data_IF_842944950228
#
_entry.id   IF_842944950228
#
_cell.length_a   1.000
_cell.length_b   1.000
_cell.length_c   1.000
_cell.angle_alpha   90.00
_cell.angle_beta   90.00
_cell.angle_gamma   90.00
#
_symmetry.space_group_name_H-M   'P 1'
#
loop_
_entity.id
_entity.type
_entity.pdbx_description
1 polymer ?
#
# COMPACT_ATOMS: atom_id res chain seq x y z
N UNK A 1 24.89 4.81 22.94
CA UNK A 1 23.25 5.68 22.20
C UNK A 1 24.13 6.17 21.21
N UNK A 2 23.51 6.02 20.18
CA UNK A 2 24.34 6.53 18.82
C UNK A 2 22.57 7.77 18.47
N UNK A 3 23.79 8.81 18.85
CA UNK A 3 22.28 10.12 18.35
C UNK A 3 21.95 10.07 16.45
N UNK A 4 21.05 10.17 16.42
CA UNK A 4 20.56 10.17 15.07
C UNK A 4 20.24 11.23 14.38
N UNK A 5 21.13 11.91 13.89
CA UNK A 5 21.08 13.36 13.63
C UNK A 5 20.55 13.19 12.06
N UNK A 6 19.28 14.41 12.34
CA UNK A 6 18.52 14.21 11.05
C UNK A 6 19.02 15.55 10.04
N UNK A 7 19.33 15.14 9.05
CA UNK A 7 20.21 16.69 8.10
C UNK A 7 18.69 16.65 7.22
N UNK A 8 18.74 18.09 6.82
CA UNK A 8 17.58 18.61 5.92
C UNK A 8 18.16 18.23 4.52
N UNK A 9 19.48 17.77 4.31
CA UNK A 9 19.59 17.88 3.18
C UNK A 9 19.80 16.40 2.63
N UNK A 10 19.07 16.33 1.49
CA UNK A 10 18.70 15.17 0.86
C UNK A 10 19.94 14.30 0.20
N UNK A 11 20.70 13.48 0.99
CA UNK A 11 21.31 12.41 0.30
C UNK A 11 20.32 11.55 -0.44
N UNK A 12 21.22 11.51 -1.73
CA UNK A 12 20.22 10.72 -2.57
C UNK A 12 20.49 8.95 -1.60
N UNK A 13 19.10 8.33 -1.69
CA UNK A 13 18.98 7.24 -0.69
C UNK A 13 19.67 6.18 -2.15
N UNK A 14 20.79 5.81 -1.74
CA UNK A 14 21.25 4.40 -2.17
C UNK A 14 20.96 3.37 -1.37
N UNK A 15 20.24 2.88 -2.74
CA UNK A 15 19.61 1.75 -2.42
C UNK A 15 20.21 0.97 -1.83
N UNK A 16 20.39 0.47 -0.56
CA UNK A 16 21.35 -1.22 -0.45
C UNK A 16 20.32 -2.29 -0.61
N UNK A 17 21.22 -2.96 -1.40
CA UNK A 17 20.66 -4.12 -1.87
C UNK A 17 20.87 -4.59 -0.51
N UNK A 18 19.77 -5.14 0.01
CA UNK A 18 18.94 -5.99 0.83
C UNK A 18 19.07 -7.45 0.34
N UNK A 19 19.35 -8.27 1.25
CA UNK A 19 19.68 -9.94 0.84
C UNK A 19 18.25 -9.81 0.47
N UNK A 20 18.61 -10.95 -0.79
CA UNK A 20 17.13 -11.16 -1.31
C UNK A 20 16.56 -12.70 -0.86
N UNK A 21 16.71 -12.44 0.74
CA UNK A 21 16.32 -14.02 1.31
C UNK A 21 15.01 -13.80 1.97
N UNK A 22 14.21 -14.99 1.09
CA UNK A 22 12.50 -14.87 1.93
C UNK A 22 12.78 -15.95 2.82
N UNK A 23 14.13 -16.90 3.00
CA UNK A 23 14.02 -18.00 4.18
C UNK A 23 13.73 -16.79 5.64
N UNK A 24 13.46 -16.06 5.61
CA UNK A 24 13.04 -15.63 6.99
C UNK A 24 12.14 -14.71 6.76
N UNK A 25 11.23 -14.63 5.68
CA UNK A 25 10.36 -13.60 5.06
C UNK A 25 8.84 -14.03 5.98
N UNK A 26 8.73 -15.42 6.58
CA UNK A 26 7.48 -15.41 7.41
C UNK A 26 8.32 -16.05 8.75
N UNK A 27 8.41 -15.69 9.93
CA UNK A 27 8.65 -15.62 10.98
C UNK A 27 7.97 -14.93 12.29
N UNK A 28 7.71 -15.13 13.12
CA UNK A 28 7.64 -14.05 14.49
C UNK A 28 8.73 -13.65 15.09
N UNK A 29 8.61 -12.32 15.15
CA UNK A 29 9.70 -11.76 15.10
C UNK A 29 9.36 -10.34 16.38
N UNK A 30 10.23 -9.20 16.53
CA UNK A 30 9.85 -7.67 17.07
C UNK A 30 10.01 -7.23 16.12
N UNK A 31 9.25 -6.03 15.31
CA UNK A 31 9.70 -5.54 14.55
C UNK A 31 9.55 -3.81 15.13
N UNK A 32 10.57 -3.09 14.88
CA UNK A 32 10.88 -1.56 15.32
C UNK A 32 10.58 -0.80 14.59
N UNK A 33 9.42 0.37 14.74
CA UNK A 33 9.12 1.38 13.93
C UNK A 33 9.53 2.61 14.64
N UNK A 34 10.43 3.75 14.34
CA UNK A 34 10.53 4.68 15.15
C UNK A 34 10.53 6.12 14.11
N UNK A 35 10.39 7.12 14.59
CA UNK A 35 10.39 8.32 13.41
C UNK A 35 10.72 9.41 14.19
N UNK A 36 10.79 10.74 13.45
CA UNK A 36 10.74 11.76 13.26
C UNK A 36 9.56 12.47 12.97
N UNK A 37 9.17 13.76 13.14
CA UNK A 37 7.89 14.48 12.80
C UNK A 37 8.48 15.78 12.70
N UNK A 38 9.29 16.22 11.50
CA UNK A 38 9.79 17.70 10.91
C UNK A 38 8.57 18.49 11.17
N UNK A 39 8.85 19.91 12.14
CA UNK A 39 7.24 21.13 12.30
C UNK A 39 6.03 20.08 13.01
N UNK A 40 6.51 19.41 13.75
CA UNK A 40 5.92 18.52 15.21
C UNK A 40 5.49 19.96 15.92
N UNK A 41 4.78 20.21 16.43
CA UNK A 41 4.38 21.37 17.75
C UNK A 41 3.16 20.40 18.65
N UNK A 42 3.37 20.21 19.50
CA UNK A 42 2.33 19.45 20.30
C UNK A 42 1.10 20.53 20.93
N UNK A 43 1.02 21.96 20.16
CA UNK A 43 0.12 22.54 20.08
C UNK A 43 -0.92 22.28 18.69
N UNK A 44 -0.47 20.92 17.79
CA UNK A 44 -1.41 20.89 16.75
C UNK A 44 -2.64 19.81 17.33
N UNK A 45 -2.71 19.53 18.18
CA UNK A 45 -3.66 19.13 18.99
C UNK A 45 -3.87 17.35 19.29
N UNK A 46 -2.30 16.67 18.90
CA UNK A 46 -2.77 15.19 18.82
C UNK A 46 -1.00 14.99 19.77
N UNK A 47 -1.13 13.45 20.14
CA UNK A 47 0.45 13.34 20.82
C UNK A 47 0.06 11.93 20.68
N UNK A 48 -0.38 11.26 19.86
CA UNK A 48 -0.68 9.84 19.22
C UNK A 48 -0.75 9.79 17.95
N UNK A 49 -0.48 8.80 17.57
CA UNK A 49 -0.87 8.30 16.46
C UNK A 49 -0.95 6.77 16.19
N UNK A 50 -1.42 6.13 14.98
CA UNK A 50 -1.59 5.11 15.22
C UNK A 50 -1.20 4.25 14.23
N UNK A 51 -0.65 3.11 14.36
CA UNK A 51 -0.76 1.85 13.32
C UNK A 51 -1.67 0.82 13.52
N UNK A 52 -2.18 0.04 11.91
CA UNK A 52 -2.96 -0.30 12.13
C UNK A 52 -2.55 -1.88 11.25
N UNK A 53 -1.77 -2.71 12.15
CA UNK A 53 -1.49 -3.87 11.99
C UNK A 53 -2.49 -5.45 11.67
N UNK A 54 -2.62 -5.25 10.37
CA UNK A 54 -3.66 -6.55 9.71
C UNK A 54 -2.90 -7.88 9.78
N UNK A 55 -3.93 -8.71 9.95
CA UNK A 55 -3.42 -10.00 9.99
C UNK A 55 -4.02 -10.74 8.36
N UNK A 56 -3.11 -10.87 7.31
CA UNK A 56 -3.67 -10.85 6.27
C UNK A 56 -4.72 -12.27 5.94
N UNK A 57 -4.32 -12.98 6.96
CA UNK A 57 -5.57 -14.30 7.03
C UNK A 57 -6.28 -14.44 7.92
N UNK A 58 -6.80 -13.36 8.99
CA UNK A 58 -8.01 -13.51 9.86
C UNK A 58 -8.67 -12.21 9.47
N UNK A 59 -7.71 -11.35 8.89
CA UNK A 59 -8.14 -10.02 8.66
C UNK A 59 -8.55 -9.56 10.04
N UNK A 60 -8.16 -9.44 11.05
CA UNK A 60 -8.06 -8.95 12.52
C UNK A 60 -7.09 -7.88 12.33
N UNK A 61 -7.55 -6.72 12.68
CA UNK A 61 -6.73 -5.19 13.32
C UNK A 61 -5.89 -5.64 14.21
N UNK A 62 -4.98 -4.75 14.22
CA UNK A 62 -4.44 -4.69 15.85
C UNK A 62 -3.56 -3.53 16.04
N UNK A 63 -4.67 -2.14 16.19
CA UNK A 63 -4.52 -1.07 16.06
C UNK A 63 -3.43 -0.53 17.30
N UNK A 64 -2.18 -0.34 17.70
CA UNK A 64 -0.98 0.04 18.09
C UNK A 64 -0.76 1.72 17.92
N UNK A 65 -1.05 1.93 19.46
CA UNK A 65 -0.64 3.55 19.86
C UNK A 65 0.76 3.98 19.88
N UNK A 66 0.73 4.65 18.82
CA UNK A 66 2.21 5.42 18.62
C UNK A 66 2.78 6.40 19.89
N UNK A 67 3.24 7.04 21.16
CA UNK A 67 2.90 8.13 21.65
C UNK A 67 4.17 9.04 20.81
N UNK A 68 3.75 10.18 20.39
CA UNK A 68 4.77 11.41 20.04
C UNK A 68 4.95 12.33 21.11
N UNK A 69 6.79 12.37 21.14
CA UNK A 69 7.34 13.49 22.38
C UNK A 69 7.50 14.39 21.65
N UNK A 70 7.31 15.38 22.62
CA UNK A 70 7.21 17.27 22.49
C UNK A 70 7.61 17.42 21.72
N UNK A 71 9.14 16.84 21.12
CA UNK A 71 10.33 17.20 19.92
C UNK A 71 9.70 16.52 18.45
N UNK A 72 8.44 15.64 18.67
CA UNK A 72 7.97 14.90 17.21
C UNK A 72 8.38 13.55 17.44
N UNK A 73 9.64 13.30 18.10
CA UNK A 73 9.54 12.12 17.63
C UNK A 73 8.98 10.97 18.73
N UNK A 74 9.08 9.61 17.56
CA UNK A 74 7.92 8.66 18.16
C UNK A 74 8.89 7.10 18.13
N UNK A 75 8.43 6.00 19.02
CA UNK A 75 8.84 4.80 18.88
C UNK A 75 8.06 4.21 19.10
N UNK A 76 7.86 2.98 18.50
CA UNK A 76 6.74 1.68 18.69
C UNK A 76 7.54 0.30 18.57
N UNK A 77 7.17 -0.52 19.63
CA UNK A 77 7.61 -1.94 19.47
C UNK A 77 6.43 -2.86 19.09
N UNK A 78 6.09 -3.73 18.37
CA UNK A 78 4.70 -4.99 17.81
C UNK A 78 5.57 -6.34 17.25
N UNK A 79 5.21 -7.30 17.62
CA UNK A 79 5.05 -8.33 17.28
C UNK A 79 4.46 -8.61 15.70
N UNK A 80 5.02 -9.44 15.11
CA UNK A 80 4.49 -9.59 13.46
C UNK A 80 5.39 -10.95 13.52
N UNK A 81 4.22 -11.74 12.65
CA UNK A 81 4.59 -13.28 12.08
C UNK A 81 5.07 -13.22 10.79
N UNK A 82 4.99 -12.10 9.92
CA UNK A 82 5.39 -11.48 8.33
C UNK A 82 5.35 -10.62 8.01
N UNK A 83 6.08 -10.27 6.99
CA UNK A 83 6.41 -8.84 6.49
C UNK A 83 4.75 -7.65 6.17
N UNK A 84 5.00 -6.33 6.99
CA UNK A 84 3.85 -5.70 7.31
C UNK A 84 4.04 -4.25 6.45
N UNK A 85 2.53 -4.41 5.32
CA UNK A 85 2.55 -3.27 4.55
C UNK A 85 1.24 -2.41 5.17
N UNK A 86 1.44 -1.05 6.03
CA UNK A 86 0.82 -0.66 6.57
C UNK A 86 1.31 0.45 6.48
N UNK A 87 0.41 1.98 7.79
CA UNK A 87 0.52 3.18 7.71
C UNK A 87 0.97 3.71 9.34
N UNK A 88 1.55 5.11 9.18
CA UNK A 88 1.58 5.62 10.75
C UNK A 88 0.43 6.52 10.00
N UNK A 89 -0.72 5.94 11.01
CA UNK A 89 -1.85 7.40 10.57
C UNK A 89 -1.58 8.58 12.14
N UNK A 90 -1.40 9.80 11.11
CA UNK A 90 -1.79 10.98 12.48
C UNK A 90 -2.85 11.77 11.76
N UNK A 91 -3.74 11.99 12.62
CA UNK A 91 -5.03 12.48 12.40
C UNK A 91 -5.89 11.88 11.00
N UNK A 92 -6.10 12.18 10.15
CA UNK A 92 -6.56 11.56 9.18
C UNK A 92 -5.36 11.19 7.94
N UNK A 93 -4.08 11.48 8.49
CA UNK A 93 -3.02 11.10 6.73
C UNK A 93 -2.59 9.75 6.98
N UNK A 94 -2.35 9.34 6.34
CA UNK A 94 -1.81 7.21 6.24
C UNK A 94 -0.58 7.65 5.91
N UNK A 95 0.46 7.25 6.20
CA UNK A 95 2.22 7.87 5.83
C UNK A 95 2.75 5.85 5.66
N UNK A 96 2.64 5.45 4.65
CA UNK A 96 2.59 3.87 4.61
C UNK A 96 4.09 3.88 4.97
N UNK A 97 4.54 2.21 5.02
CA UNK A 97 5.64 1.91 5.41
C UNK A 97 5.13 0.30 4.95
N UNK A 98 6.32 -0.39 5.23
CA UNK A 98 6.90 -1.68 4.64
C UNK A 98 8.03 -2.24 5.75
N UNK A 99 7.65 -3.14 6.98
CA UNK A 99 8.59 -3.98 7.69
C UNK A 99 8.53 -5.07 7.79
N UNK A 100 9.74 -6.01 8.10
CA UNK A 100 9.94 -7.70 8.24
C UNK A 100 9.95 -7.81 9.73
N UNK A 101 9.58 -8.76 9.97
CA UNK A 101 9.75 -9.53 11.42
C UNK A 101 11.48 -9.32 11.49
N UNK A 102 11.86 -8.92 12.90
CA UNK A 102 12.80 -8.86 13.31
C UNK A 102 13.94 -7.46 13.11
N UNK A 103 13.07 -6.62 11.81
CA UNK A 103 13.61 -5.56 11.84
C UNK A 103 13.50 -4.10 12.18
N UNK A 104 14.81 -3.49 12.04
CA UNK A 104 14.38 -1.36 12.58
C UNK A 104 13.77 -0.93 11.38
N UNK A 105 12.73 -0.26 11.68
CA UNK A 105 13.16 0.88 10.52
C UNK A 105 12.71 2.88 11.32
N UNK A 106 13.11 3.61 9.95
CA UNK A 106 13.44 4.77 10.64
C UNK A 106 12.17 5.45 9.92
N UNK A 107 11.95 6.34 9.63
CA UNK A 107 10.44 7.77 9.34
C UNK A 107 11.35 9.16 9.66
N UNK A 108 11.82 9.24 8.47
CA UNK A 108 11.38 10.88 8.62
C UNK A 108 10.47 11.48 8.10
N UNK A 109 8.89 12.38 8.65
CA UNK A 109 7.77 12.77 8.49
C UNK A 109 7.83 14.20 8.45
N UNK A 110 8.05 15.08 6.70
CA UNK A 110 7.53 16.26 6.63
C UNK A 110 6.32 16.49 7.11
N UNK A 111 5.56 17.38 8.35
CA UNK A 111 4.56 17.65 8.56
C UNK A 111 3.58 18.46 7.69
N UNK A 112 4.66 19.53 7.06
CA UNK A 112 4.14 20.30 6.34
C UNK A 112 3.79 19.71 4.81
N UNK A 113 4.65 19.08 4.38
CA UNK A 113 4.01 17.90 3.18
C UNK A 113 2.60 17.10 3.45
N UNK A 114 3.05 16.46 4.66
CA UNK A 114 1.16 15.92 5.09
C UNK A 114 0.46 16.95 5.27
N UNK A 115 0.83 17.76 5.51
CA UNK A 115 -1.08 18.87 5.44
C UNK A 115 -1.10 19.56 4.28
N UNK A 116 0.17 19.52 3.50
CA UNK A 116 -0.24 19.80 2.33
C UNK A 116 -1.26 18.75 1.23
N UNK A 117 -1.01 17.37 1.32
CA UNK A 117 -2.04 16.23 1.10
C UNK A 117 -3.60 16.78 1.56
N UNK A 118 -3.53 16.90 3.47
CA UNK A 118 -4.98 16.89 3.41
C UNK A 118 -5.76 18.27 3.08
N UNK A 119 -4.85 19.24 2.57
CA UNK A 119 -5.38 20.59 2.48
C UNK A 119 -6.03 20.42 0.54
N UNK A 120 -5.32 19.42 0.18
CA UNK A 120 -5.87 18.66 -1.68
C UNK A 120 -6.97 17.86 -1.78
N UNK A 121 -7.19 17.63 -0.35
CA UNK A 121 -8.41 16.60 -0.55
C UNK A 121 -8.13 15.76 -1.42
N UNK A 122 -7.00 14.73 -1.46
CA UNK A 122 -6.78 14.13 -2.92
C UNK A 122 -5.96 12.50 -1.89
N UNK A 123 -6.59 11.74 -1.62
CA UNK A 123 -5.62 10.52 -1.15
C UNK A 123 -4.73 10.40 -1.64
N UNK A 124 -4.88 10.16 -3.36
CA UNK A 124 -3.54 10.38 -4.18
C UNK A 124 -2.55 11.21 -4.04
N UNK A 125 -2.52 11.94 -3.59
CA UNK A 125 -1.74 13.40 -3.78
C UNK A 125 -0.86 12.87 -2.79
N UNK A 126 1.05 12.81 -3.38
CA UNK A 126 1.86 12.48 -2.71
C UNK A 126 2.17 13.17 -1.37
N UNK A 127 2.51 12.55 -0.64
CA UNK A 127 3.45 12.74 0.19
C UNK A 127 4.77 13.25 0.76
N UNK A 128 5.21 14.46 -0.23
CA UNK A 128 6.81 14.44 -0.45
C UNK A 128 7.65 14.49 1.04
N UNK A 129 8.93 14.26 0.79
CA UNK A 129 9.67 14.82 1.87
C UNK A 129 9.59 13.40 2.76
N UNK A 130 9.02 12.22 2.86
CA UNK A 130 9.05 11.32 3.75
C UNK A 130 10.24 10.67 3.26
N UNK A 131 11.28 10.01 3.74
CA UNK A 131 12.59 9.35 4.13
C UNK A 131 12.27 8.45 4.95
N UNK A 132 12.89 7.11 4.67
CA UNK A 132 12.77 5.86 5.39
C UNK A 132 14.79 5.21 5.70
N UNK A 133 15.12 4.67 6.62
CA UNK A 133 15.98 4.19 7.33
C UNK A 133 16.03 2.91 7.64
N UNK A 134 17.14 1.74 7.96
CA UNK A 134 16.97 0.79 7.73
C UNK A 134 16.70 -0.39 6.67
N UNK A 135 16.88 -1.67 6.65
CA UNK A 135 16.87 -2.60 5.48
C UNK A 135 15.34 -2.79 5.58
N UNK A 136 14.73 -2.27 5.58
CA UNK A 136 13.22 -2.43 4.66
C UNK A 136 13.10 -0.46 4.28
N UNK A 137 13.86 0.28 4.38
CA UNK A 137 13.98 1.73 3.93
C UNK A 137 13.85 1.93 2.15
N UNK A 138 14.44 1.02 1.39
CA UNK A 138 14.47 0.81 -0.29
C UNK A 138 13.08 0.38 -0.49
N UNK A 139 12.50 -0.83 0.14
CA UNK A 139 11.27 -1.18 0.10
C UNK A 139 9.86 -0.15 0.31
N UNK A 140 9.96 0.49 1.26
CA UNK A 140 9.04 1.32 2.05
C UNK A 140 8.91 2.87 0.93
N UNK A 141 9.97 2.98 0.46
CA UNK A 141 10.22 4.05 -0.37
C UNK A 141 9.13 3.47 -2.06
N UNK A 142 10.10 2.34 -2.49
CA UNK A 142 9.70 1.94 -3.79
C UNK A 142 8.09 1.45 -3.67
N UNK A 143 7.20 1.21 -2.41
CA UNK A 143 6.08 0.94 -2.60
C UNK A 143 5.22 2.11 -2.46
N UNK A 144 5.50 2.59 -1.80
CA UNK A 144 5.29 4.51 -1.77
C UNK A 144 4.69 5.01 -3.04
N UNK A 145 5.69 5.36 -3.70
CA UNK A 145 5.70 5.62 -4.72
C UNK A 145 5.03 5.26 -5.97
N UNK A 146 5.16 3.78 -5.81
CA UNK A 146 4.72 2.90 -7.14
C UNK A 146 3.05 3.25 -6.85
N UNK A 147 2.69 3.33 -5.60
CA UNK A 147 1.29 3.10 -5.28
C UNK A 147 0.70 4.50 -5.56
N UNK A 148 1.42 5.81 -5.48
CA UNK A 148 0.94 6.77 -6.09
C UNK A 148 0.70 7.23 -7.67
N UNK A 149 1.69 6.01 -8.36
CA UNK A 149 1.61 6.08 -9.95
C UNK A 149 0.85 5.04 -10.37
N UNK A 150 -0.03 4.24 -9.51
CA UNK A 150 -0.89 3.03 -9.74
C UNK A 150 -2.48 4.10 -9.31
N UNK A 151 -3.13 4.80 -9.04
CA UNK A 151 -4.62 5.24 -8.78
C UNK A 151 -5.56 4.92 -9.81
N UNK A 152 -6.32 4.00 -8.95
CA UNK A 152 -7.55 3.53 -9.19
C UNK A 152 -8.58 4.36 -8.24
N UNK A 153 -9.37 5.55 -9.04
CA UNK A 153 -10.21 6.05 -7.86
C UNK A 153 -11.68 5.32 -7.85
N UNK A 154 -12.49 5.21 -6.29
CA UNK A 154 -13.48 4.54 -6.25
C UNK A 154 -14.72 5.06 -7.03
N UNK A 155 -14.68 6.89 -7.17
CA UNK A 155 -16.10 6.77 -8.34
C UNK A 155 -15.50 6.43 -10.13
N UNK A 156 -14.35 6.05 -10.02
CA UNK A 156 -13.39 5.43 -11.29
C UNK A 156 -14.68 4.03 -11.63
N UNK A 157 -14.34 3.02 -10.60
CA UNK A 157 -14.98 1.99 -10.76
C UNK A 157 -16.71 2.28 -10.56
N UNK A 158 -17.18 2.76 -9.22
CA UNK A 158 -18.59 3.19 -8.96
C UNK A 158 -18.87 3.35 -10.57
N UNK A 159 -18.74 4.23 -11.38
CA UNK A 159 -18.96 5.07 -12.86
C UNK A 159 -19.01 3.82 -13.57
N UNK A 160 -17.81 2.58 -13.62
CA UNK A 160 -17.50 2.04 -14.26
C UNK A 160 -18.40 0.86 -14.12
N UNK A 161 -18.89 0.09 -12.67
CA UNK A 161 -19.99 -0.49 -12.89
C UNK A 161 -21.14 -0.26 -12.86
N UNK A 162 -21.67 0.71 -12.93
CA UNK A 162 -23.20 1.68 -13.28
C UNK A 162 -23.22 1.76 -14.77
N UNK A 163 -21.52 1.96 -15.80
CA UNK A 163 -22.24 1.74 -16.73
C UNK A 163 -21.83 0.83 -17.75
N UNK A 164 -20.96 -0.36 -17.97
CA UNK A 164 -20.41 -1.06 -18.53
C UNK A 164 -20.74 -2.62 -18.07
N UNK A 165 -20.86 -3.67 -18.78
CA UNK A 165 -21.12 -4.55 -19.04
C UNK A 165 -20.02 -5.33 -18.67
N UNK A 166 -19.67 -6.84 -17.58
CA UNK A 166 -18.27 -7.30 -17.49
C UNK A 166 -17.63 -7.43 -18.49
N UNK A 167 -17.86 -7.59 -19.96
CA UNK A 167 -17.34 -7.90 -21.10
C UNK A 167 -16.59 -6.45 -21.30
N UNK A 168 -17.23 -5.22 -21.23
CA UNK A 168 -16.86 -4.02 -21.44
C UNK A 168 -15.91 -3.36 -20.46
N UNK A 169 -16.38 -3.74 -19.32
CA UNK A 169 -15.19 -3.33 -18.36
C UNK A 169 -13.82 -4.06 -18.47
N UNK A 170 -13.77 -5.13 -18.76
CA UNK A 170 -12.49 -6.66 -19.16
C UNK A 170 -11.73 -5.20 -20.16
N UNK A 171 -12.71 -5.21 -21.17
CA UNK A 171 -12.04 -4.51 -22.17
C UNK A 171 -11.20 -2.81 -21.52
N UNK A 172 -11.87 -2.28 -20.73
CA UNK A 172 -11.80 -0.96 -20.36
C UNK A 172 -10.51 -0.87 -19.54
N UNK A 173 -10.36 -2.36 -18.68
CA UNK A 173 -9.42 -1.99 -17.93
C UNK A 173 -7.93 -2.77 -18.19
N UNK A 174 -7.72 -2.82 -19.71
CA UNK A 174 -6.91 -3.78 -20.24
C UNK A 174 -5.66 -2.57 -20.35
N UNK A 175 -5.89 -1.20 -20.44
CA UNK A 175 -5.08 -0.55 -21.21
C UNK A 175 -4.57 0.25 -19.53
N UNK A 176 -5.60 -0.17 -18.92
CA UNK A 176 -5.11 0.56 -17.36
C UNK A 176 -4.13 -0.32 -16.68
N UNK A 177 -4.02 -2.13 -16.85
CA UNK A 177 -3.26 -2.86 -16.23
C UNK A 177 -2.39 -2.84 -17.00
N UNK A 178 -2.32 -2.80 -18.19
CA UNK A 178 -0.73 -2.74 -18.99
C UNK A 178 0.37 -1.44 -18.24
N UNK A 179 -0.52 -0.45 -18.50
CA UNK A 179 0.13 1.10 -17.90
C UNK A 179 0.54 0.88 -16.20
N UNK A 180 -0.01 0.38 -15.28
CA UNK A 180 0.24 0.03 -14.51
C UNK A 180 1.78 -1.30 -14.46
N UNK A 181 1.50 -2.37 -15.16
CA UNK A 181 2.58 -3.31 -15.50
C UNK A 181 3.86 -2.65 -15.91
N UNK A 182 3.80 -1.80 -16.82
CA UNK A 182 4.79 -0.85 -17.66
C UNK A 182 5.28 -0.13 -16.88
N UNK A 183 4.67 0.71 -15.75
CA UNK A 183 4.96 1.52 -14.68
C UNK A 183 5.41 0.65 -13.41
N UNK A 184 5.61 -0.73 -13.21
CA UNK A 184 5.83 -1.31 -12.25
C UNK A 184 7.55 -1.77 -12.85
N UNK A 185 7.95 -1.98 -14.48
CA UNK A 185 9.00 -2.51 -14.94
C UNK A 185 9.57 -1.55 -15.26
N UNK A 186 9.20 -0.08 -15.57
CA UNK A 186 10.11 1.18 -15.32
C UNK A 186 10.43 1.63 -14.11
N UNK A 187 10.01 1.60 -13.00
CA UNK A 187 10.32 1.89 -11.83
C UNK A 187 11.81 0.98 -11.40
N UNK A 188 11.36 -0.71 -11.54
CA UNK A 188 12.07 -1.64 -11.17
C UNK A 188 13.41 -1.44 -12.30
N UNK A 189 13.14 -0.74 -13.63
CA UNK A 189 14.59 -0.98 -14.28
C UNK A 189 15.44 0.65 -13.75
N UNK A 190 14.52 1.56 -13.60
CA UNK A 190 15.36 2.73 -13.14
C UNK A 190 15.83 2.61 -11.75
N UNK A 191 15.24 2.26 -10.37
CA UNK A 191 15.74 1.75 -9.49
C UNK A 191 16.19 0.78 -9.18
N UNK A 192 16.57 0.17 -9.83
CA UNK A 192 17.20 -1.14 -9.99
C UNK A 192 17.13 -2.16 -8.57
N UNK A 193 16.12 -2.22 -7.85
CA UNK A 193 16.23 -3.07 -6.47
C UNK A 193 16.70 -4.00 -6.75
N UNK A 194 16.59 -4.92 -5.29
CA UNK A 194 16.45 -6.30 -5.25
C UNK A 194 15.59 -6.72 -5.47
N UNK A 195 15.89 -8.03 -5.88
CA UNK A 195 14.38 -9.65 -6.64
C UNK A 195 13.45 -9.50 -5.65
N UNK A 196 13.87 -9.52 -4.48
CA UNK A 196 12.76 -9.29 -4.04
C UNK A 196 11.74 -8.08 -3.53
N UNK A 197 12.42 -6.65 -3.85
CA UNK A 197 11.73 -5.79 -4.06
C UNK A 197 10.89 -5.74 -5.35
N UNK A 198 11.55 -6.13 -6.60
CA UNK A 198 11.23 -6.22 -7.49
C UNK A 198 9.86 -7.11 -7.80
N UNK A 199 9.77 -8.18 -7.44
CA UNK A 199 8.75 -9.06 -7.12
C UNK A 199 7.32 -8.46 -6.43
N UNK A 200 7.75 -7.88 -4.96
CA UNK A 200 6.35 -7.21 -4.66
C UNK A 200 6.13 -6.46 -5.39
N UNK A 201 6.15 -5.68 -6.03
CA UNK A 201 5.85 -4.14 -7.14
C UNK A 201 5.34 -5.29 -7.36
N UNK A 202 5.32 -6.05 -8.61
CA UNK A 202 5.20 -6.89 -9.41
C UNK A 202 3.48 -7.79 -8.85
N UNK A 203 3.74 -8.12 -7.63
CA UNK A 203 2.66 -8.64 -7.43
C UNK A 203 1.69 -7.81 -6.72
N UNK A 204 2.06 -6.33 -6.23
CA UNK A 204 1.24 -5.03 -5.92
C UNK A 204 0.19 -4.87 -6.83
N UNK A 205 0.62 -4.62 -8.46
CA UNK A 205 0.27 -4.38 -9.64
C UNK A 205 -0.70 -5.42 -9.82
N UNK A 206 -0.83 -7.07 -10.26
CA UNK A 206 -1.64 -7.61 -10.09
C UNK A 206 -2.64 -7.97 -9.17
N UNK A 207 -2.37 -7.96 -7.63
CA UNK A 207 -3.19 -7.93 -6.51
C UNK A 207 -4.17 -6.56 -6.73
N UNK A 208 -3.70 -5.57 -7.12
CA UNK A 208 -4.51 -4.19 -7.24
C UNK A 208 -5.40 -4.50 -8.50
N UNK A 209 -4.66 -5.26 -9.46
CA UNK A 209 -5.79 -5.59 -10.60
C UNK A 209 -6.97 -6.08 -10.62
N UNK A 210 -6.52 -7.04 -9.83
CA UNK A 210 -7.42 -8.36 -9.70
C UNK A 210 -8.65 -8.11 -8.46
N UNK A 211 -7.89 -7.51 -7.48
CA UNK A 211 -8.86 -6.81 -6.32
C UNK A 211 -10.48 -6.06 -7.48
N UNK A 212 -9.81 -5.18 -8.52
CA UNK A 212 -10.24 -4.63 -9.07
C UNK A 212 -11.86 -5.14 -10.08
N UNK A 213 -11.16 -6.80 -10.18
CA UNK A 213 -11.96 -6.97 -11.12
C UNK A 213 -13.28 -7.73 -10.21
N UNK A 214 -12.81 -7.96 -8.71
CA UNK A 214 -14.02 -8.35 -8.57
C UNK A 214 -14.80 -7.72 -8.09
N UNK A 215 -14.28 -6.15 -7.82
CA UNK A 215 -14.74 -5.46 -6.67
C UNK A 215 -15.99 -4.86 -8.04
N UNK A 216 -16.03 -4.77 -9.30
CA UNK A 216 -16.74 -4.87 -10.12
C UNK A 216 -17.91 -5.73 -10.31
N UNK A 217 -17.45 -6.72 -10.00
CA UNK A 217 -18.80 -7.68 -9.69
C UNK A 217 -19.66 -7.45 -8.68
N UNK A 218 -18.71 -7.34 -7.57
CA UNK A 218 -19.61 -7.10 -5.74
C UNK A 218 -20.45 -5.79 -5.94
N UNK A 219 -21.47 -6.43 -5.24
CA UNK A 219 -22.44 -5.10 -5.19
C UNK A 219 -23.61 -4.98 -6.93
N UNK A 220 -22.90 -5.40 -7.86
CA UNK A 220 -24.00 -4.95 -9.14
C UNK A 220 -25.39 -5.62 -8.48
N UNK A 221 -25.45 -7.40 -8.41
CA UNK A 221 -26.77 -7.58 -7.95
C UNK A 221 -27.59 -6.78 -7.33
N UNK A 222 -27.36 -6.17 -6.70
CA UNK A 222 -28.02 -5.30 -5.29
C UNK A 222 -28.21 -3.62 -6.16
N UNK A 223 -26.95 -3.08 -7.44
CA UNK A 223 -27.79 -1.98 -7.78
C UNK A 223 -28.22 -2.60 -8.84
N UNK A 224 -28.61 -3.55 -9.70
CA UNK A 224 -29.39 -4.05 -10.99
C UNK A 224 -31.02 -3.96 -9.62
N UNK A 225 -31.26 -4.14 -8.77
CA UNK A 225 -32.53 -4.20 -7.67
C UNK A 225 -32.87 -2.83 -7.79
N UNK A 226 -32.01 -1.83 -7.31
CA UNK A 226 -32.42 -0.23 -7.29
C UNK A 226 -32.41 0.12 -8.62
N UNK A 227 -31.78 -0.02 -9.47
CA UNK A 227 -31.95 0.76 -10.53
C UNK A 227 -32.60 -0.50 -11.81
N UNK A 228 -33.65 -0.99 -12.14
CA UNK A 228 -34.00 -1.99 -13.07
C UNK A 228 -34.32 -1.71 -14.17
N UNK A 229 -34.00 -0.04 -14.35
CA UNK A 229 -33.89 0.41 -15.67
C UNK A 229 -32.49 -0.10 -16.61
N UNK A 230 -31.50 -0.13 -16.00
CA UNK A 230 -30.21 -0.48 -16.17
C UNK A 230 -30.06 -1.60 -16.75
N UNK A 231 -29.98 -2.01 -18.11
CA UNK A 231 -29.58 -3.28 -18.59
C UNK A 231 -28.15 -3.25 -18.47
N UNK A 232 -27.19 -2.94 -18.39
CA UNK A 232 -25.64 -2.95 -18.18
C UNK A 232 -25.71 -3.59 -16.99
N UNK A 233 -26.25 -3.44 -16.10
CA UNK A 233 -26.26 -4.34 -14.54
C UNK A 233 -26.75 -5.76 -14.43
N UNK A 234 -27.52 -5.78 -15.67
CA UNK A 234 -28.50 -7.12 -15.97
C UNK A 234 -27.47 -7.91 -16.28
N UNK A 235 -26.84 -7.40 -16.99
CA UNK A 235 -25.62 -8.80 -17.96
C UNK A 235 -24.72 -9.20 -16.99
N UNK A 236 -24.90 -10.54 -17.27
CA UNK A 236 -23.98 -12.06 -16.35
C UNK A 236 -22.86 -11.71 -16.72
N UNK A 237 -21.57 -11.77 -15.99
CA UNK A 237 -20.14 -12.35 -16.18
C UNK A 237 -20.03 -13.52 -16.77
N UNK A 238 -19.64 -13.63 -17.91
CA UNK A 238 -18.84 -15.13 -18.64
C UNK A 238 -17.51 -16.07 -17.98
N UNK A 239 -17.40 -17.19 -18.28
CA UNK A 239 -16.17 -17.70 -17.63
C UNK A 239 -15.28 -16.87 -17.76
N UNK A 240 -14.92 -16.49 -19.03
CA UNK A 240 -13.88 -15.74 -19.55
C UNK A 240 -13.43 -14.63 -19.21
N UNK A 241 -14.52 -13.48 -17.98
CA UNK A 241 -14.40 -12.98 -17.26
C UNK A 241 -13.17 -12.91 -16.02
N UNK A 242 -13.05 -14.56 -15.35
CA UNK A 242 -12.55 -14.92 -14.40
C UNK A 242 -10.57 -15.33 -15.28
N UNK A 243 -10.26 -14.75 -16.52
CA UNK A 243 -9.29 -15.32 -17.54
C UNK A 243 -7.91 -14.49 -16.53
N UNK A 244 -8.19 -13.72 -16.02
CA UNK A 244 -7.26 -12.73 -15.68
C UNK A 244 -6.17 -13.81 -13.89
N UNK A 245 -7.17 -14.21 -13.29
CA UNK A 245 -6.70 -15.17 -12.39
C UNK A 245 -6.27 -16.15 -12.84
N UNK A 246 -5.83 -16.57 -14.07
CA UNK A 246 -4.32 -17.18 -14.59
C UNK A 246 -3.15 -16.50 -15.08
N UNK A 247 -3.11 -15.56 -14.69
CA UNK A 247 -2.02 -14.66 -14.30
C UNK A 247 -2.03 -13.93 -13.09
N UNK A 248 -2.88 -14.16 -12.27
CA UNK A 248 -2.08 -13.76 -10.51
C UNK A 248 -1.11 -14.48 -9.83
N UNK A 249 -0.21 -14.40 -9.09
CA UNK A 249 0.58 -14.93 -8.24
C UNK A 249 -0.12 -16.11 -7.19
N UNK A 250 -0.97 -16.38 -7.67
CA UNK A 250 -1.52 -17.05 -6.39
C UNK A 250 -0.84 -18.44 -5.55
N UNK A 251 0.15 -18.83 -6.50
CA UNK A 251 1.56 -19.90 -5.39
C UNK A 251 2.44 -18.97 -5.34
N UNK A 252 2.41 -17.66 -4.96
CA UNK A 252 3.72 -17.10 -4.83
C UNK A 252 3.22 -16.09 -2.74
N UNK A 253 4.18 -16.83 -1.98
CA UNK A 253 3.69 -16.59 -0.46
C UNK A 253 3.98 -15.47 -0.51
N UNK A 254 4.79 -14.99 -1.32
CA UNK A 254 4.78 -12.77 -0.82
C UNK A 254 4.07 -12.24 -0.96
N UNK A 255 2.77 -12.65 -1.91
CA UNK A 255 1.51 -12.11 -2.50
C UNK A 255 1.31 -11.47 -0.20
N UNK A 256 1.26 -12.36 0.38
CA UNK A 256 0.68 -12.20 1.95
C UNK A 256 1.31 -10.69 2.24
N UNK A 257 2.38 -10.38 1.99
CA UNK A 257 2.89 -9.15 2.20
C UNK A 257 2.26 -8.22 1.91
N UNK A 258 1.76 -8.12 0.96
CA UNK A 258 0.86 -6.57 0.14
C UNK A 258 -0.57 -6.36 1.00
N UNK A 259 -0.39 -5.49 1.73
CA UNK A 259 -2.01 -4.97 2.33
C UNK A 259 -3.11 -5.06 1.60
N UNK A 260 -3.28 -5.44 0.04
CA UNK A 260 -4.22 -6.20 -0.62
C UNK A 260 -4.70 -7.66 -0.84
N UNK A 261 -3.99 -8.65 0.02
CA UNK A 261 -3.63 -9.52 -0.61
C UNK A 261 -5.35 -10.29 0.61
N UNK A 262 -5.47 -9.66 1.45
CA UNK A 262 -6.73 -10.39 2.12
C UNK A 262 -8.10 -10.20 1.52
N UNK A 263 -7.80 -8.91 1.46
CA UNK A 263 -8.80 -8.38 0.50
C UNK A 263 -9.52 -8.90 -0.76
N UNK A 264 -8.36 -9.43 -1.53
CA UNK A 264 -8.30 -10.35 -2.22
C UNK A 264 -8.57 -11.78 -2.49
N UNK A 265 -8.32 -12.46 -1.04
CA UNK A 265 -8.41 -13.84 -0.94
C UNK A 265 -10.13 -13.74 -0.53
N UNK A 266 -10.42 -12.78 -0.16
CA UNK A 266 -11.78 -12.56 0.60
C UNK A 266 -12.77 -12.28 -0.39
N UNK A 267 -12.65 -11.98 -1.66
CA UNK A 267 -13.59 -11.98 -2.65
C UNK A 267 -13.84 -12.63 -3.84
N UNK A 268 -12.10 -13.93 -3.89
CA UNK A 268 -12.21 -15.00 -4.43
C UNK A 268 -12.96 -16.24 -3.96
#
# INVERSE_FOLDING_TARGET
>A
TEEIVYSKERTPVTLVNAEDDFQQFFRQDAAYLQGYIDGYDPRLGFDTGLIYLSNELTREDYPTVIQIAPNGSFSCRFIINHPVESSVVLGNNWIPFYIEPGQTLTMYIDWEAVMARSRARDYYFPIKNTAYMGPSASLSYLLKEFKSLIPYRYDDLSNARNKLTPSQYQEHMKPIVARWEHTADSLIQICRPSAKAARLIKNKADLQAGGLFFDFLMSRDYYAKQDTANQALKVKEEDSYYDFLKKMPLNDETVLADANASSFINRF
#
